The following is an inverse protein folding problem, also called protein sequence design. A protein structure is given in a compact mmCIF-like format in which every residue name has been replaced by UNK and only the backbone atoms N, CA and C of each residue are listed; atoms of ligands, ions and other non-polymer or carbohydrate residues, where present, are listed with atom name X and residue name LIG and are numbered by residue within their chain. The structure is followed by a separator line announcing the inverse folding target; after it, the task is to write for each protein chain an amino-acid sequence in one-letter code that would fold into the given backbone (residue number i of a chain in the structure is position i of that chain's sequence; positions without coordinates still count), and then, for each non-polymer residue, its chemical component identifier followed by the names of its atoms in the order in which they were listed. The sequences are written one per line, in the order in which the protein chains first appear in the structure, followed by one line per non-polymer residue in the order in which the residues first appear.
data_IF_788430944219
#
_entry.id   IF_788430944219
#
_cell.length_a   1.000
_cell.length_b   1.000
_cell.length_c   1.000
_cell.angle_alpha   90.00
_cell.angle_beta   90.00
_cell.angle_gamma   90.00
#
_symmetry.space_group_name_H-M   'P 1'
#
loop_
_entity.id
_entity.type
_entity.pdbx_description
1 polymer ?
#
# COMPACT_ATOMS: atom_id res chain seq x y z
N UNK A 1 -8.48 0.20 21.27
CA UNK A 1 -7.55 0.14 22.48
C UNK A 1 -6.50 -1.11 21.71
N UNK A 2 -5.98 -0.98 20.94
CA UNK A 2 -4.60 -1.61 20.89
C UNK A 2 -3.12 -0.61 20.01
N UNK A 3 -2.06 -1.14 20.99
CA UNK A 3 -0.84 -0.28 20.69
C UNK A 3 -0.09 -1.20 19.51
N UNK A 4 -0.22 -2.40 19.37
CA UNK A 4 0.57 -3.17 18.84
C UNK A 4 -0.59 -4.75 18.05
N UNK A 5 0.08 -5.73 17.09
CA UNK A 5 -0.90 -6.44 16.56
C UNK A 5 -1.01 -7.61 17.69
N UNK A 6 -0.63 -8.12 18.25
CA UNK A 6 -1.04 -9.05 19.65
C UNK A 6 -2.06 -8.21 20.18
N UNK A 7 -1.88 -6.85 20.96
CA UNK A 7 -3.31 -6.36 21.32
C UNK A 7 -4.46 -6.20 20.73
N UNK A 8 -4.25 -5.80 19.13
CA UNK A 8 -5.22 -5.78 17.89
C UNK A 8 -6.25 -7.55 18.00
N UNK A 9 -4.76 -8.20 17.92
CA UNK A 9 -5.56 -10.05 17.98
C UNK A 9 -6.12 -10.22 18.79
N UNK A 10 -5.65 -9.62 20.23
CA UNK A 10 -6.79 -10.27 21.65
C UNK A 10 -8.06 -9.58 22.01
N UNK A 11 -8.16 -8.08 21.17
CA UNK A 11 -9.11 -7.13 21.29
C UNK A 11 -10.38 -8.19 20.60
N UNK A 12 -9.67 -8.63 19.11
CA UNK A 12 -10.87 -9.14 18.42
C UNK A 12 -11.47 -10.31 18.90
N UNK A 13 -10.05 -11.47 19.05
CA UNK A 13 -11.30 -12.61 20.16
C UNK A 13 -11.60 -12.40 21.04
N UNK A 14 -11.37 -11.04 22.24
CA UNK A 14 -12.39 -11.20 23.32
C UNK A 14 -13.69 -10.42 23.32
N UNK A 15 -13.87 -9.67 22.14
CA UNK A 15 -14.92 -9.14 21.83
C UNK A 15 -15.65 -9.71 20.49
N UNK A 16 -15.11 -10.81 20.06
CA UNK A 16 -15.66 -11.99 19.12
C UNK A 16 -16.17 -10.66 17.68
N UNK A 17 -15.08 -9.88 17.16
CA UNK A 17 -15.12 -9.43 16.57
C UNK A 17 -13.87 -9.15 15.44
N UNK A 18 -14.80 -8.90 14.02
CA UNK A 18 -13.28 -8.49 12.95
C UNK A 18 -12.66 -7.36 13.46
N UNK A 19 -11.26 -7.45 12.85
CA UNK A 19 -10.46 -6.29 12.89
C UNK A 19 -10.73 -4.55 12.49
N UNK A 20 -11.85 -4.81 11.28
CA UNK A 20 -12.26 -3.51 11.10
C UNK A 20 -13.61 -2.99 11.98
N UNK A 21 -13.96 -3.61 12.83
CA UNK A 21 -14.88 -3.26 13.73
C UNK A 21 -13.72 -2.79 14.72
N UNK A 22 -12.86 -3.36 15.32
CA UNK A 22 -11.74 -2.96 16.07
C UNK A 22 -11.18 -1.56 15.95
N UNK A 23 -11.16 -1.24 14.93
CA UNK A 23 -10.63 -0.37 14.30
C UNK A 23 -11.79 0.76 14.44
N UNK A 24 -12.79 0.45 14.24
CA UNK A 24 -13.85 1.49 14.12
C UNK A 24 -14.26 1.67 15.78
N UNK A 25 -14.23 1.21 16.36
CA UNK A 25 -14.52 1.40 18.15
C UNK A 25 -13.45 2.19 18.44
N UNK A 26 -12.15 1.76 18.00
CA UNK A 26 -10.98 2.52 18.54
C UNK A 26 -11.01 3.88 18.43
N UNK A 27 -11.28 4.41 16.63
CA UNK A 27 -11.67 5.54 16.11
C UNK A 27 -12.87 6.28 17.01
N UNK A 28 -13.81 5.69 17.00
CA UNK A 28 -14.69 6.39 17.69
C UNK A 28 -14.78 6.56 19.45
N UNK A 29 -13.96 6.00 19.84
CA UNK A 29 -13.63 6.27 21.02
C UNK A 29 -12.45 7.53 21.53
N UNK A 30 -11.81 7.36 20.25
CA UNK A 30 -10.17 8.32 20.72
C UNK A 30 -11.19 10.20 19.77
N UNK A 31 -11.57 9.97 19.14
CA UNK A 31 -12.04 11.05 18.29
C UNK A 31 -13.60 12.22 18.63
N UNK A 32 -14.38 11.11 19.65
CA UNK A 32 -15.67 11.62 19.57
C UNK A 32 -16.70 11.30 18.80
N UNK A 33 -16.59 10.70 17.97
CA UNK A 33 -17.92 10.70 16.96
C UNK A 33 -18.37 9.38 16.37
N UNK A 34 -19.04 9.36 15.57
CA UNK A 34 -19.72 8.72 15.91
C UNK A 34 -19.48 7.25 14.70
N UNK A 35 -20.25 6.19 14.88
CA UNK A 35 -19.96 4.91 13.66
C UNK A 35 -20.02 5.51 12.20
N UNK A 36 -21.27 6.23 11.67
CA UNK A 36 -22.00 6.89 10.93
C UNK A 36 -20.75 7.91 9.93
N UNK A 37 -20.44 8.44 11.07
CA UNK A 37 -19.45 9.54 10.35
C UNK A 37 -17.76 8.94 9.94
N UNK A 38 -17.28 8.24 10.41
CA UNK A 38 -16.57 7.29 10.26
C UNK A 38 -16.85 6.80 9.15
N UNK A 39 -17.81 5.98 8.81
CA UNK A 39 -17.86 4.96 7.58
C UNK A 39 -18.44 6.27 6.32
N UNK A 40 -18.57 7.35 6.84
CA UNK A 40 -18.91 8.81 5.50
C UNK A 40 -17.35 9.09 5.05
N UNK A 41 -16.52 9.35 6.33
CA UNK A 41 -15.39 9.83 5.62
C UNK A 41 -14.39 8.44 5.01
N UNK A 42 -14.82 7.35 5.41
CA UNK A 42 -13.71 6.52 4.58
C UNK A 42 -14.41 5.97 2.78
N UNK A 43 -16.31 6.48 2.98
CA UNK A 43 -16.59 6.32 1.59
C UNK A 43 -15.66 7.43 0.94
N UNK A 44 -16.20 8.22 1.56
CA UNK A 44 -15.20 9.94 0.70
C UNK A 44 -13.99 9.48 0.32
N UNK A 45 -12.98 9.14 1.23
CA UNK A 45 -11.68 8.47 1.10
C UNK A 45 -11.80 7.06 -0.28
N UNK A 46 -12.61 6.38 -0.19
CA UNK A 46 -12.42 5.69 -1.20
C UNK A 46 -12.92 6.01 -2.64
N UNK A 47 -13.43 7.38 -2.54
CA UNK A 47 -13.96 7.89 -4.01
C UNK A 47 -12.72 8.37 -4.36
N UNK A 48 -12.15 8.93 -3.26
CA UNK A 48 -10.90 9.75 -3.91
C UNK A 48 -9.59 8.42 -4.43
N UNK A 49 -9.66 7.37 -3.98
CA UNK A 49 -8.89 6.35 -3.81
C UNK A 49 -9.38 5.61 -5.80
N UNK A 50 -10.51 5.90 -5.66
CA UNK A 50 -11.29 5.19 -7.21
C UNK A 50 -10.77 6.22 -8.24
N UNK A 51 -11.28 7.39 -8.02
CA UNK A 51 -10.46 8.19 -8.85
C UNK A 51 -9.18 8.22 -9.61
N UNK A 52 -8.50 8.42 -8.38
CA UNK A 52 -6.90 8.40 -8.75
C UNK A 52 -6.57 6.85 -9.36
N UNK A 53 -7.28 5.95 -9.01
CA UNK A 53 -6.78 4.63 -9.93
C UNK A 53 -7.85 4.46 -11.21
N UNK A 54 -8.25 5.17 -11.94
CA UNK A 54 -8.81 4.92 -13.20
C UNK A 54 -8.64 6.21 -13.87
N UNK A 55 -8.40 7.70 -13.54
CA UNK A 55 -8.52 8.68 -14.23
C UNK A 55 -7.54 8.58 -15.29
N UNK A 56 -6.07 8.28 -14.80
CA UNK A 56 -4.86 8.43 -15.78
C UNK A 56 -5.40 7.10 -16.85
N UNK A 57 -6.28 5.91 -16.57
CA UNK A 57 -5.96 5.08 -17.59
C UNK A 57 -7.40 5.70 -18.51
N UNK A 58 -7.98 6.21 -18.41
CA UNK A 58 -9.15 6.64 -19.07
C UNK A 58 -9.21 8.08 -20.24
N UNK A 59 -8.50 9.50 -19.12
CA UNK A 59 -7.73 10.64 -19.85
C UNK A 59 -6.21 10.64 -19.33
N UNK A 60 -5.54 11.00 -20.41
CA UNK A 60 -4.19 11.44 -20.28
C UNK A 60 -4.06 12.51 -18.87
N UNK A 61 -2.79 11.89 -18.74
CA UNK A 61 -2.31 13.28 -17.60
C UNK A 61 -0.83 13.65 -17.51
N UNK A 62 -0.38 15.06 -17.65
CA UNK A 62 0.88 15.44 -17.91
C UNK A 62 1.84 15.32 -16.25
N UNK A 63 3.06 14.20 -16.10
CA UNK A 63 3.21 14.40 -14.71
C UNK A 63 4.59 15.74 -15.01
N UNK A 64 5.00 16.07 -13.52
CA UNK A 64 5.68 17.61 -13.77
C UNK A 64 6.98 16.95 -13.98
N UNK A 65 7.51 15.75 -13.22
CA UNK A 65 8.48 15.13 -13.96
C UNK A 65 9.09 14.95 -15.06
N UNK A 66 8.12 14.08 -16.45
CA UNK A 66 7.85 13.60 -17.07
C UNK A 66 8.43 12.17 -17.57
N UNK A 67 8.93 11.76 -16.46
CA UNK A 67 9.61 10.24 -16.51
C UNK A 67 8.65 9.67 -16.65
N UNK A 68 7.23 9.40 -16.04
CA UNK A 68 6.25 8.28 -16.41
C UNK A 68 5.13 9.12 -16.89
N UNK A 69 4.12 8.12 -17.15
CA UNK A 69 2.96 8.72 -18.20
C UNK A 69 2.77 7.50 -19.01
N UNK A 70 0.95 7.60 -18.53
CA UNK A 70 0.49 6.25 -19.85
C UNK A 70 0.86 5.04 -19.02
N UNK A 71 1.42 4.51 -18.44
CA UNK A 71 1.92 3.56 -18.08
C UNK A 71 0.83 2.43 -17.60
N UNK A 72 -0.15 3.01 -16.96
CA UNK A 72 -1.22 2.65 -16.05
C UNK A 72 -2.48 2.38 -17.41
N UNK A 73 -2.91 3.05 -18.36
CA UNK A 73 -3.37 2.76 -19.48
C UNK A 73 -2.56 1.59 -20.69
N UNK A 74 -1.46 1.64 -20.45
CA UNK A 74 -0.58 0.54 -21.69
C UNK A 74 -0.98 -0.86 -20.90
N UNK A 75 -1.13 -1.07 -19.34
CA UNK A 75 -1.03 -1.90 -18.28
C UNK A 75 -2.78 -2.67 -18.08
N UNK A 76 -3.66 -1.21 -18.29
CA UNK A 76 -4.77 -1.78 -18.32
C UNK A 76 -5.05 -2.92 -19.87
N UNK A 77 -4.93 -2.10 -20.54
CA UNK A 77 -5.15 -2.46 -22.69
C UNK A 77 -3.99 -4.22 -22.11
N UNK A 78 -2.97 -4.37 -21.41
CA UNK A 78 -1.96 -5.79 -21.71
C UNK A 78 -2.84 -6.91 -20.56
N UNK A 79 -3.55 -6.06 -19.37
CA UNK A 79 -4.75 -7.20 -18.48
C UNK A 79 -5.78 -7.90 -19.38
N UNK A 80 -6.12 -7.47 -20.17
CA UNK A 80 -7.06 -8.27 -21.08
C UNK A 80 -6.46 -8.47 -22.26
N UNK A 81 -5.55 -8.95 -22.36
CA UNK A 81 -4.63 -10.03 -23.12
C UNK A 81 -4.78 -11.14 -22.60
N UNK A 82 -4.62 -12.27 -23.48
CA UNK A 82 -4.52 -13.93 -23.26
C UNK A 82 -3.09 -14.37 -22.96
N UNK A 83 -1.97 -12.95 -22.29
CA UNK A 83 -0.46 -13.15 -22.60
C UNK A 83 0.07 -12.72 -21.20
N UNK A 84 -1.10 -12.76 -20.57
CA UNK A 84 -0.66 -12.19 -18.88
C UNK A 84 0.20 -13.30 -18.19
N UNK A 85 1.23 -12.69 -17.80
CA UNK A 85 1.78 -13.75 -16.94
C UNK A 85 1.27 -14.05 -15.54
N UNK A 86 1.24 -12.97 -14.78
CA UNK A 86 0.56 -13.25 -13.58
C UNK A 86 -0.88 -13.25 -13.47
N UNK A 87 -1.70 -13.58 -14.51
CA UNK A 87 -3.00 -13.42 -14.71
C UNK A 87 -3.67 -11.98 -15.22
N UNK A 88 -5.15 -11.64 -15.40
CA UNK A 88 -5.43 -10.88 -15.87
C UNK A 88 -5.48 -9.36 -14.65
N UNK A 89 -6.08 -10.38 -13.23
CA UNK A 89 -6.62 -9.68 -12.64
C UNK A 89 -5.49 -9.16 -11.72
N UNK A 90 -3.72 -9.55 -11.45
CA UNK A 90 -2.91 -8.70 -10.88
C UNK A 90 -2.26 -7.80 -12.26
N UNK A 91 -2.58 -8.07 -12.98
CA UNK A 91 -2.03 -7.02 -13.99
C UNK A 91 -3.13 -5.89 -14.43
N UNK A 92 -4.47 -6.44 -13.88
CA UNK A 92 -5.48 -4.90 -13.66
C UNK A 92 -5.02 -4.47 -12.44
N UNK A 93 -4.84 -4.81 -11.43
CA UNK A 93 -4.46 -4.31 -10.18
C UNK A 93 -2.76 -3.67 -10.50
N UNK A 94 -2.29 -4.18 -11.13
CA UNK A 94 -0.90 -3.03 -11.46
C UNK A 94 -1.02 -1.81 -12.33
N UNK A 95 -2.21 -2.11 -12.91
CA UNK A 95 -2.36 -1.05 -13.87
C UNK A 95 -3.14 -0.02 -13.15
N UNK A 96 -4.04 -0.06 -12.22
CA UNK A 96 -4.15 1.08 -10.86
C UNK A 96 -3.48 1.50 -10.31
N UNK A 97 -2.11 0.62 -9.85
CA UNK A 97 -1.05 1.33 -9.05
C UNK A 97 -0.80 2.14 -9.66
N UNK A 98 0.23 2.00 -11.05
CA UNK A 98 0.07 3.02 -12.04
C UNK A 98 -0.40 3.90 -12.60
N UNK A 99 -1.48 4.02 -12.06
CA UNK A 99 -2.81 5.19 -12.00
C UNK A 99 -2.76 5.86 -11.25
N UNK A 100 -2.83 5.40 -10.22
CA UNK A 100 -2.70 6.33 -8.83
C UNK A 100 -1.01 7.18 -8.83
N UNK A 101 -0.32 6.30 -9.05
CA UNK A 101 1.19 6.98 -9.31
C UNK A 101 1.30 8.25 -10.40
N UNK A 102 0.79 8.00 -11.32
CA UNK A 102 0.59 8.96 -12.49
C UNK A 102 -0.24 10.36 -11.98
N UNK A 103 -1.21 10.24 -11.00
CA UNK A 103 -1.97 11.13 -10.81
C UNK A 103 -1.09 11.98 -9.52
N UNK A 104 -0.53 11.22 -8.84
CA UNK A 104 0.34 11.49 -7.75
C UNK A 104 0.79 12.33 -8.33
N UNK A 105 2.02 12.09 -9.39
CA UNK A 105 2.88 12.74 -10.27
C UNK A 105 2.59 13.85 -10.71
N UNK A 106 1.18 13.97 -11.66
CA UNK A 106 0.48 15.16 -11.95
C UNK A 106 -0.54 16.18 -11.35
N UNK A 107 -0.05 15.99 -9.56
CA UNK A 107 -0.68 16.55 -8.83
C UNK A 107 -2.10 16.65 -8.59
N UNK A 108 -2.52 15.72 -9.46
CA UNK A 108 -3.97 14.93 -9.06
C UNK A 108 -4.36 14.99 -7.50
N UNK A 109 -5.40 14.87 -6.94
CA UNK A 109 -6.22 14.52 -5.89
C UNK A 109 -6.03 13.01 -5.51
N UNK A 110 -5.12 12.65 -4.29
CA UNK A 110 -4.85 11.55 -3.99
C UNK A 110 -5.27 11.00 -2.35
N UNK A 111 -5.61 10.43 -2.09
CA UNK A 111 -5.23 9.74 -0.61
C UNK A 111 -4.05 8.99 -0.48
N UNK A 112 -3.31 9.46 0.92
CA UNK A 112 -1.55 9.30 1.41
C UNK A 112 -2.00 7.40 1.94
N UNK A 113 -0.83 6.78 1.33
CA UNK A 113 -1.76 5.35 1.94
C UNK A 113 -0.32 4.60 2.55
N UNK A 114 0.50 4.97 3.20
CA UNK A 114 0.05 5.58 4.24
C UNK A 114 1.22 7.22 3.56
N UNK A 115 2.06 7.20 2.24
CA UNK A 115 2.50 8.01 2.12
C UNK A 115 1.94 8.31 0.52
N UNK A 116 2.43 9.53 0.16
CA UNK A 116 1.74 10.15 -0.98
C UNK A 116 2.57 9.03 -2.04
N UNK A 117 3.92 8.39 -1.71
CA UNK A 117 4.89 7.91 -2.89
C UNK A 117 4.23 6.21 -2.79
N UNK A 118 3.75 6.24 -2.09
CA UNK A 118 2.46 4.05 -2.28
C UNK A 118 1.32 4.36 -2.02
N UNK A 119 0.73 6.12 -2.44
CA UNK A 119 -0.64 5.79 -2.49
C UNK A 119 -1.44 4.77 -3.24
N UNK A 120 -0.65 4.25 -4.02
CA UNK A 120 -1.13 3.37 -5.15
C UNK A 120 -1.53 1.89 -5.06
N UNK A 121 -1.22 1.38 -3.47
CA UNK A 121 -0.49 -0.02 -3.91
C UNK A 121 -2.27 -0.75 -2.52
N UNK A 122 -2.81 0.01 -2.01
CA UNK A 122 -3.94 0.20 -1.01
C UNK A 122 -5.14 0.04 -2.35
N UNK A 123 -5.26 1.07 -3.08
CA UNK A 123 -7.05 0.98 -3.65
C UNK A 123 -6.58 0.63 -4.60
N UNK A 124 -5.56 0.24 -5.55
CA UNK A 124 -5.09 -0.78 -6.74
C UNK A 124 -5.53 -2.47 -6.07
N UNK A 125 -5.29 -2.67 -4.63
CA UNK A 125 -5.50 -3.74 -4.10
C UNK A 125 -7.17 -4.53 -4.07
N UNK A 126 -7.63 -3.32 -3.12
CA UNK A 126 -8.77 -3.37 -2.52
C UNK A 126 -10.06 -3.67 -3.87
N UNK A 127 -9.64 -2.56 -4.58
CA UNK A 127 -10.70 -2.24 -5.57
C UNK A 127 -10.79 -3.51 -7.03
N UNK A 128 -9.42 -4.44 -7.01
CA UNK A 128 -9.14 -4.96 -7.94
C UNK A 128 -9.93 -6.71 -7.34
N UNK A 129 -9.76 -6.70 -5.77
CA UNK A 129 -10.22 -7.79 -5.67
C UNK A 129 -11.91 -7.61 -5.75
N UNK A 130 -12.20 -6.47 -4.83
CA UNK A 130 -13.65 -6.71 -4.93
C UNK A 130 -14.55 -6.31 -6.23
N UNK A 131 -13.68 -6.18 -7.25
CA UNK A 131 -14.28 -6.33 -9.10
C UNK A 131 -13.84 -8.00 -9.61
N UNK A 132 -13.11 -8.75 -8.78
CA UNK A 132 -12.77 -9.78 -9.34
C UNK A 132 -13.87 -10.24 -8.65
N UNK A 133 -14.22 -10.11 -7.43
CA UNK A 133 -15.43 -11.76 -6.45
C UNK A 133 -16.71 -10.96 -6.71
N UNK A 134 -17.11 -9.30 -6.92
CA UNK A 134 -18.42 -8.75 -6.83
C UNK A 134 -18.64 -8.47 -5.52
N UNK A 135 -17.63 -8.17 -4.39
CA UNK A 135 -17.74 -7.71 -3.07
C UNK A 135 -18.96 -6.23 -2.99
N UNK A 136 -20.15 -6.32 -2.52
CA UNK A 136 -20.33 -5.00 -1.90
C UNK A 136 -19.97 -4.17 -1.49
N UNK A 137 -19.64 -2.60 -2.17
CA UNK A 137 -19.60 -2.06 -1.48
C UNK A 137 -18.97 -1.61 -0.18
N UNK A 138 -19.64 -1.90 0.74
CA UNK A 138 -19.46 -1.36 1.88
C UNK A 138 -18.59 -2.77 2.70
N UNK A 139 -18.10 -3.05 2.08
CA UNK A 139 -16.90 -4.53 1.94
C UNK A 139 -15.48 -3.41 1.91
N UNK A 140 -15.63 -2.85 0.87
CA UNK A 140 -14.50 -1.91 0.86
C UNK A 140 -14.49 -1.04 1.47
N UNK A 141 -15.17 -0.27 2.01
CA UNK A 141 -15.25 0.55 3.10
C UNK A 141 -14.41 0.21 4.16
N UNK A 142 -15.23 -1.18 4.80
CA UNK A 142 -14.68 -1.73 5.68
C UNK A 142 -13.33 -2.14 5.41
N UNK A 143 -12.72 -2.56 4.64
CA UNK A 143 -10.92 -2.96 3.84
C UNK A 143 -10.25 -1.73 4.48
N UNK A 144 -10.93 -0.44 4.52
CA UNK A 144 -9.96 0.45 4.68
C UNK A 144 -9.80 0.75 5.93
N UNK A 145 -10.52 0.17 6.85
CA UNK A 145 -10.94 0.31 8.26
C UNK A 145 -9.63 -0.66 8.78
N UNK A 146 -9.48 -2.37 8.07
CA UNK A 146 -8.32 -3.10 8.49
C UNK A 146 -6.87 -2.05 8.34
N UNK A 147 -7.42 -1.98 6.81
CA UNK A 147 -5.65 -0.79 6.20
C UNK A 147 -5.60 -0.11 7.37
N UNK A 148 -6.41 1.08 7.80
CA UNK A 148 -6.01 1.81 8.61
C UNK A 148 -5.60 1.08 9.96
N UNK A 149 -5.97 0.28 10.58
CA UNK A 149 -5.49 -0.23 11.90
C UNK A 149 -4.08 -0.92 11.81
N UNK A 150 -3.93 -1.37 10.24
CA UNK A 150 -2.47 -2.40 10.59
C UNK A 150 -1.46 -0.85 9.91
N UNK A 151 -2.00 0.06 9.54
CA UNK A 151 -1.08 1.45 9.26
C UNK A 151 -0.18 2.51 10.82
N UNK A 152 -1.76 2.26 11.46
CA UNK A 152 -1.72 3.03 12.63
C UNK A 152 -0.81 2.03 13.63
N UNK A 153 -0.13 0.74 13.79
CA UNK A 153 0.51 0.42 14.80
C UNK A 153 1.59 0.17 14.29
N UNK A 154 2.14 0.49 12.94
CA UNK A 154 3.09 0.68 12.10
C UNK A 154 4.07 1.67 12.35
N UNK A 155 3.48 3.17 11.93
CA UNK A 155 3.07 3.99 12.60
C UNK A 155 3.37 4.59 14.16
N UNK A 156 3.16 3.81 14.53
CA UNK A 156 3.13 3.60 16.03
C UNK A 156 4.21 3.01 16.82
N UNK A 157 5.05 2.13 16.58
CA UNK A 157 6.00 1.03 16.69
C UNK A 157 7.58 1.76 15.60
N UNK A 158 7.48 2.11 14.73
CA UNK A 158 8.16 1.83 13.42
C UNK A 158 7.95 3.56 12.66
N UNK A 159 8.55 3.76 11.67
CA UNK A 159 8.19 4.84 10.60
C UNK A 159 7.67 4.34 9.24
N UNK A 160 6.76 5.58 8.71
CA UNK A 160 6.48 5.20 7.63
C UNK A 160 6.89 5.88 6.74
N UNK A 161 8.12 6.84 6.76
CA UNK A 161 8.89 7.72 5.91
C UNK A 161 9.55 7.26 5.68
N UNK A 162 9.62 7.50 3.73
CA UNK A 162 11.31 6.74 3.01
C UNK A 162 12.32 7.03 3.23
N UNK A 163 12.37 8.93 3.99
CA UNK A 163 13.78 9.61 4.23
C UNK A 163 14.27 8.86 5.76
N UNK A 164 13.65 8.30 6.69
CA UNK A 164 14.30 7.12 7.73
C UNK A 164 14.23 6.23 7.48
N UNK A 165 13.45 5.49 7.34
CA UNK A 165 13.65 3.98 7.15
C UNK A 165 13.63 3.33 5.54
N UNK A 166 14.13 4.12 4.37
CA UNK A 166 13.76 3.57 3.10
C UNK A 166 12.34 3.13 2.59
N UNK A 167 12.45 2.62 1.54
CA UNK A 167 11.07 2.80 0.87
C UNK A 167 10.25 1.39 1.56
N UNK A 168 10.99 0.35 2.39
CA UNK A 168 10.80 -0.61 2.95
C UNK A 168 9.20 -0.17 4.15
N UNK A 169 9.55 1.06 4.34
CA UNK A 169 8.35 1.83 5.60
C UNK A 169 7.73 2.72 4.86
N UNK A 170 7.72 2.84 3.60
CA UNK A 170 6.43 3.06 2.74
C UNK A 170 5.45 2.62 2.12
N UNK A 171 6.47 1.95 1.44
CA UNK A 171 6.11 0.84 0.00
C UNK A 171 5.46 -0.35 0.49
N UNK A 172 6.53 -1.02 1.89
CA UNK A 172 6.11 -2.25 2.20
C UNK A 172 5.36 -2.14 3.42
N UNK A 173 5.06 -0.88 3.91
CA UNK A 173 3.72 -0.52 4.80
C UNK A 173 2.45 -0.50 4.50
N UNK A 174 2.28 0.13 3.23
CA UNK A 174 1.55 -0.06 2.34
C UNK A 174 0.95 -1.37 1.76
N UNK A 175 1.81 -2.29 1.34
CA UNK A 175 1.79 -3.50 1.01
C UNK A 175 0.98 -3.80 2.32
N UNK A 176 1.65 -4.44 3.46
CA UNK A 176 1.23 -4.81 4.75
C UNK A 176 -0.25 -4.81 4.79
N UNK A 177 -0.74 -3.18 5.22
CA UNK A 177 -1.88 -3.01 5.53
C UNK A 177 -2.75 -3.46 4.45
N UNK A 178 -2.83 -3.43 3.08
CA UNK A 178 -3.19 -4.10 1.89
C UNK A 178 -3.39 -5.25 2.09
N UNK A 179 -2.41 -6.14 2.49
CA UNK A 179 -2.58 -8.07 2.48
C UNK A 179 -3.40 -8.18 3.68
N UNK A 180 -2.78 -7.25 4.60
CA UNK A 180 -4.56 -7.93 5.80
C UNK A 180 -5.64 -7.57 5.32
N UNK A 181 -5.84 -6.38 4.96
CA UNK A 181 -7.43 -6.06 4.37
C UNK A 181 -8.03 -7.01 3.21
N UNK A 182 -6.90 -7.73 2.21
CA UNK A 182 -7.11 -8.39 1.37
C UNK A 182 -7.62 -9.89 2.24
N UNK A 183 -6.65 -10.36 3.13
CA UNK A 183 -6.94 -11.42 3.96
C UNK A 183 -8.18 -11.87 4.66
N UNK A 184 -9.15 -10.39 5.08
CA UNK A 184 -10.38 -10.20 5.97
C UNK A 184 -11.14 -9.87 5.12
N UNK A 185 -11.39 -9.34 3.51
CA UNK A 185 -12.13 -9.19 3.31
C UNK A 185 -12.97 -11.05 2.01
N UNK A 186 -11.42 -11.75 2.34
CA UNK A 186 -11.77 -12.87 1.92
C UNK A 186 -11.95 -13.85 2.73
N UNK A 187 -12.47 -13.23 3.69
CA UNK A 187 -13.06 -14.16 5.16
C UNK A 187 -12.08 -15.01 5.91
N UNK A 188 -10.31 -14.68 5.76
CA UNK A 188 -9.52 -15.17 6.39
C UNK A 188 -9.93 -14.40 8.12
N UNK A 189 -9.27 -15.08 8.90
CA UNK A 189 -9.17 -14.41 10.45
C UNK A 189 -8.30 -13.48 10.30
N UNK A 190 -8.56 -13.07 11.74
CA UNK A 190 -7.32 -11.96 12.06
C UNK A 190 -6.05 -12.45 12.48
N UNK A 191 -6.02 -13.32 12.65
CA UNK A 191 -4.31 -14.04 12.55
C UNK A 191 -4.07 -14.17 11.15
N UNK A 192 -4.56 -14.69 10.07
CA UNK A 192 -4.03 -14.50 8.71
C UNK A 192 -3.57 -13.24 8.48
N UNK A 193 -4.28 -12.31 8.96
CA UNK A 193 -4.59 -10.83 8.49
C UNK A 193 -2.73 -10.26 8.44
N UNK A 194 -2.73 -10.37 10.15
CA UNK A 194 -1.42 -9.94 10.95
C UNK A 194 0.19 -10.77 10.28
N UNK A 195 -0.67 -12.61 9.85
CA UNK A 195 0.51 -13.12 9.23
C UNK A 195 0.56 -12.54 7.80
N UNK A 196 -0.26 -12.15 6.68
CA UNK A 196 -0.23 -11.74 5.45
C UNK A 196 0.51 -10.23 5.47
N UNK A 197 0.14 -9.61 6.80
CA UNK A 197 0.77 -8.08 6.96
C UNK A 197 2.93 -8.55 7.04
N UNK A 198 3.02 -9.52 7.77
CA UNK A 198 4.55 -9.64 8.14
C UNK A 198 5.04 -10.28 7.22
N UNK A 199 4.42 -11.05 6.19
CA UNK A 199 4.83 -11.66 4.96
C UNK A 199 5.25 -10.73 3.79
N UNK A 200 4.00 -9.37 4.28
CA UNK A 200 4.82 -8.97 2.94
C UNK A 200 5.52 -7.44 3.55
N UNK A 201 5.26 -7.14 4.77
CA UNK A 201 6.62 -6.40 5.31
C UNK A 201 8.06 -7.31 4.82
N UNK A 202 8.05 -8.58 5.33
CA UNK A 202 9.43 -9.56 5.23
C UNK A 202 10.03 -9.64 3.77
N UNK A 203 8.94 -9.65 2.97
CA UNK A 203 9.07 -9.96 1.44
C UNK A 203 10.10 -8.21 0.41
N UNK A 204 10.00 -7.14 1.67
CA UNK A 204 10.33 -6.19 0.97
C UNK A 204 11.69 -6.07 1.77
N UNK A 205 12.12 -5.95 3.16
CA UNK A 205 12.87 -5.54 4.00
C UNK A 205 14.55 -5.22 3.21
N UNK A 206 14.60 -3.95 3.91
CA UNK A 206 15.62 -3.78 3.58
C UNK A 206 15.55 -2.66 2.09
N UNK A 207 14.31 -2.97 1.79
CA UNK A 207 14.37 -2.08 0.33
C UNK A 207 15.03 -0.29 0.63
N UNK A 208 15.46 0.25 -0.36
CA UNK A 208 16.49 1.70 -0.61
C UNK A 208 15.08 2.63 -0.87
N UNK A 209 15.38 3.89 -0.64
CA UNK A 209 14.32 4.89 -0.65
C UNK A 209 15.62 5.74 -1.90
N UNK A 210 15.53 5.93 -3.02
CA UNK A 210 16.53 6.81 -4.03
C UNK A 210 15.78 6.89 -5.22
N UNK A 211 14.92 7.75 -5.44
CA UNK A 211 14.26 7.98 -6.15
C UNK A 211 14.94 9.45 -7.81
N UNK A 212 14.83 8.60 -8.55
CA UNK A 212 15.56 9.19 -9.69
C UNK A 212 15.04 11.17 -9.53
N UNK A 213 15.86 11.65 -9.76
CA UNK A 213 15.45 13.53 -9.67
C UNK A 213 15.13 13.87 -8.46
N UNK A 214 15.08 12.79 -7.22
CA UNK A 214 14.30 13.40 -5.89
C UNK A 214 12.70 13.21 -6.06
N UNK A 215 12.39 12.95 -7.68
CA UNK A 215 11.07 12.66 -7.68
C UNK A 215 10.00 11.49 -7.46
N UNK A 216 9.11 11.71 -7.14
CA UNK A 216 7.79 10.44 -6.70
C UNK A 216 7.36 9.71 -7.78
N UNK A 217 8.38 9.61 -8.63
CA UNK A 217 7.81 9.01 -9.92
C UNK A 217 8.69 7.47 -10.36
N UNK A 218 9.98 8.15 -10.35
CA UNK A 218 10.88 6.63 -10.51
C UNK A 218 11.91 5.73 -9.44
N UNK A 219 11.88 4.92 -8.98
CA UNK A 219 11.65 3.70 -9.17
C UNK A 219 9.77 3.64 -8.97
N UNK A 220 9.43 4.90 -7.67
CA UNK A 220 8.18 5.07 -7.40
C UNK A 220 7.12 4.15 -7.71
N UNK A 221 6.63 4.67 -8.92
CA UNK A 221 5.33 4.23 -9.54
C UNK A 221 5.61 2.37 -9.77
N UNK A 222 6.40 1.95 -10.38
CA UNK A 222 7.06 0.31 -10.33
C UNK A 222 6.91 -0.42 -8.60
N UNK A 223 7.06 0.74 -8.31
CA UNK A 223 7.46 -0.14 -6.68
C UNK A 223 5.77 -0.33 -5.90
N UNK A 224 5.19 1.24 -6.44
CA UNK A 224 3.39 0.42 -5.84
C UNK A 224 2.63 -0.59 -7.17
N UNK A 225 3.18 -1.09 -8.13
CA UNK A 225 2.33 -1.90 -8.97
C UNK A 225 3.31 -3.01 -8.32
N UNK A 226 4.80 -3.38 -7.99
CA UNK A 226 5.07 -4.36 -7.22
C UNK A 226 4.39 -4.72 -5.57
N UNK A 227 4.13 -3.17 -4.89
CA UNK A 227 4.05 -3.30 -3.24
C UNK A 227 2.45 -4.09 -3.66
N UNK A 228 1.39 -4.22 -4.86
CA UNK A 228 -0.41 -4.52 -5.42
C UNK A 228 0.26 -5.72 -5.35
N UNK A 229 1.13 -6.57 -6.24
CA UNK A 229 1.35 -7.71 -5.98
C UNK A 229 1.74 -8.65 -5.15
N UNK A 230 2.92 -7.87 -4.15
CA UNK A 230 3.33 -8.86 -3.12
C UNK A 230 1.78 -8.53 -1.80
N UNK A 231 1.03 -7.66 -1.73
CA UNK A 231 0.09 -8.00 -0.77
C UNK A 231 -1.05 -8.94 -1.50
N UNK A 232 -1.23 -9.67 -2.76
CA UNK A 232 -2.29 -10.07 -2.67
C UNK A 232 -1.38 -11.61 -2.98
N UNK A 233 0.24 -11.88 -3.14
CA UNK A 233 0.64 -13.17 -2.96
C UNK A 233 0.67 -13.34 -1.13
N UNK A 234 1.02 -12.59 -0.84
CA UNK A 234 1.33 -12.45 1.03
C UNK A 234 -0.26 -12.86 1.31
N UNK A 235 -1.44 -12.21 1.05
CA UNK A 235 -3.04 -12.62 1.08
C UNK A 235 -2.52 -13.95 1.17
N UNK A 236 -2.62 -14.19 0.14
CA UNK A 236 -2.59 -15.83 -0.79
C UNK A 236 -2.13 -16.89 0.27
N UNK A 237 -0.74 -16.65 0.69
CA UNK A 237 0.31 -17.43 1.31
C UNK A 237 -0.84 -17.43 2.69
N UNK A 238 -1.15 -16.34 3.49
CA UNK A 238 -1.82 -16.77 4.64
C UNK A 238 -3.09 -17.47 4.72
N UNK A 239 -4.03 -16.94 3.76
CA UNK A 239 -5.15 -17.83 3.57
C UNK A 239 -5.38 -19.36 3.37
N UNK A 240 -4.15 -20.00 2.71
CA UNK A 240 -3.67 -21.31 2.28
C UNK A 240 -3.30 -21.79 3.49
N UNK A 241 -3.12 -21.33 5.13
CA UNK A 241 -2.35 -21.76 6.32
C UNK A 241 -0.99 -22.02 5.99
N UNK A 242 -0.65 -21.57 5.21
CA UNK A 242 1.05 -21.19 5.62
C UNK A 242 1.21 -19.76 6.41
N UNK A 243 1.70 -20.07 7.97
CA UNK A 243 1.84 -18.90 8.52
C UNK A 243 2.91 -18.47 8.45
N UNK A 244 3.07 -16.68 9.11
CA UNK A 244 3.79 -16.43 9.28
C UNK A 244 4.62 -16.62 10.57
N UNK A 245 6.12 -17.43 10.74
CA UNK A 245 7.13 -17.68 11.68
C UNK A 245 7.41 -17.19 13.07
N UNK A 246 7.18 -15.55 12.10
CA UNK A 246 7.70 -14.68 12.96
C UNK A 246 6.79 -13.39 13.12
N UNK A 247 6.56 -13.11 14.18
CA UNK A 247 5.12 -12.46 14.52
C UNK A 247 5.12 -11.16 13.92
N UNK A 248 3.73 -10.37 13.70
CA UNK A 248 4.11 -9.16 13.06
C UNK A 248 4.59 -8.24 13.58
N UNK A 249 5.01 -8.26 14.73
CA UNK A 249 5.00 -7.14 15.80
C UNK A 249 7.04 -7.07 15.85
N UNK A 250 7.19 -8.19 15.94
CA UNK A 250 8.53 -8.52 15.60
C UNK A 250 8.71 -7.87 14.05
N UNK A 251 8.45 -8.42 12.71
CA UNK A 251 8.37 -8.10 11.39
C UNK A 251 8.61 -6.33 11.64
N UNK A 252 7.99 -5.73 12.68
CA UNK A 252 7.61 -3.81 12.37
C UNK A 252 8.70 -3.76 13.11
N UNK A 253 9.44 -4.40 14.37
CA UNK A 253 10.60 -3.82 14.90
C UNK A 253 11.88 -4.10 14.31
N UNK A 254 11.95 -5.40 13.13
CA UNK A 254 12.94 -5.40 12.52
C UNK A 254 13.16 -4.82 11.32
N UNK A 255 11.81 -4.20 10.58
CA UNK A 255 11.64 -3.18 9.75
C UNK A 255 12.37 -2.03 9.84
N UNK A 256 12.22 -1.50 11.36
CA UNK A 256 12.63 -0.26 11.86
C UNK A 256 13.95 -0.56 12.10
N UNK A 257 14.19 -1.31 12.80
CA UNK A 257 16.10 -1.81 12.97
C UNK A 257 16.81 -1.88 11.80
N UNK A 258 16.56 -2.24 10.73
CA UNK A 258 16.76 -1.91 9.61
C UNK A 258 16.74 -0.69 8.58
N UNK A 259 15.85 0.11 8.83
CA UNK A 259 16.03 1.80 8.77
C UNK A 259 16.61 2.52 9.29
N UNK A 260 16.80 1.88 10.70
CA UNK A 260 18.04 2.53 11.13
C UNK A 260 19.28 2.48 10.98
N UNK A 261 19.42 1.40 10.73
CA UNK A 261 20.73 1.03 10.20
C UNK A 261 21.17 0.82 9.04
N UNK A 262 20.57 1.92 8.04
CA UNK A 262 20.27 1.92 6.35
C UNK A 262 21.49 3.25 6.40
N UNK A 263 22.27 3.15 5.77
CA UNK A 263 23.18 4.70 5.39
C UNK A 263 22.27 5.81 4.45
N UNK A 264 22.84 6.70 5.02
CA UNK A 264 21.90 7.98 4.55
C UNK A 264 22.05 8.03 3.22
N UNK A 265 22.91 8.04 2.60
CA UNK A 265 22.95 7.86 0.81
C UNK A 265 22.08 6.42 -0.14
N UNK A 266 21.50 5.83 1.02
CA UNK A 266 20.21 4.87 0.56
C UNK A 266 18.88 5.27 0.88
N UNK A 267 18.71 6.62 1.83
CA UNK A 267 17.38 6.80 2.08
C UNK A 267 17.68 8.24 0.86
N UNK A 268 16.14 8.90 0.79
CA UNK A 268 15.55 9.76 -0.35
C UNK A 268 16.84 11.12 -0.36
N UNK A 269 17.90 10.89 -0.72
CA UNK A 269 18.94 11.64 -0.64
C UNK A 269 19.23 11.84 -2.04
N UNK A 270 18.88 10.69 -2.82
CA UNK A 270 19.20 10.36 -4.19
C UNK A 270 20.95 10.08 -4.53
N UNK A 271 21.52 9.73 -4.05
CA UNK A 271 23.00 9.51 -3.71
C UNK A 271 23.50 8.41 -3.84
N UNK A 272 22.80 7.10 -3.37
CA UNK A 272 23.27 6.01 -3.65
C UNK A 272 22.88 4.74 -4.50
N UNK A 273 21.99 5.18 -4.91
CA UNK A 273 21.40 3.53 -5.76
C UNK A 273 21.14 3.93 -7.21
N UNK A 274 19.77 4.28 -7.57
CA UNK A 274 19.60 4.20 -9.51
C UNK A 274 19.61 6.15 -9.37
N UNK A 275 19.07 6.92 -8.56
CA UNK A 275 19.35 8.29 -9.19
C UNK A 275 21.09 8.50 -9.67
N UNK A 276 22.03 7.99 -8.87
CA UNK A 276 22.67 8.30 -9.20
C UNK A 276 23.75 7.60 -11.12
N UNK A 277 22.73 7.11 -11.79
CA UNK A 277 23.16 6.19 -13.00
C UNK A 277 22.90 7.24 -13.67
N UNK A 278 23.95 7.05 -15.33
CA UNK A 278 24.11 7.91 -15.97
C UNK A 278 23.04 8.61 -17.06
N UNK A 279 22.02 7.27 -16.90
CA UNK A 279 20.18 7.38 -17.03
C UNK A 279 19.48 8.27 -16.23
N UNK A 280 19.46 8.20 -15.23
CA UNK A 280 18.46 8.90 -13.88
C UNK A 280 19.33 10.40 -14.17
N UNK A 281 21.06 10.60 -13.68
CA UNK A 281 21.11 12.30 -13.89
C UNK A 281 21.13 12.64 -15.07
N UNK A 282 20.62 12.22 -15.97
CA UNK A 282 20.35 12.80 -17.54
C UNK A 282 19.10 13.72 -17.37
N UNK A 283 17.89 12.44 -16.83
CA UNK A 283 16.76 12.94 -16.34
C UNK A 283 16.67 14.21 -15.73
N UNK A 284 17.55 14.14 -14.03
CA UNK A 284 17.67 15.30 -13.49
C UNK A 284 18.05 16.46 -14.06
N UNK A 285 18.45 16.04 -15.24
CA UNK A 285 19.49 17.85 -16.04
C UNK A 285 18.13 18.21 -16.62
N UNK A 286 16.95 17.42 -17.29
CA UNK A 286 16.13 18.00 -18.06
C UNK A 286 14.91 18.83 -17.42
N UNK A 287 15.25 18.05 -16.12
CA UNK A 287 13.88 18.55 -15.28
C UNK A 287 14.03 19.72 -14.68
N UNK A 288 13.37 20.76 -14.89
CA UNK A 288 13.72 22.60 -14.82
C UNK A 288 13.09 23.00 -13.59
#
# INVERSE_FOLDING_TARGET
MYNNGMDLLNACRTLNKPIWEIVLLDEIKNNNVTEQDILQRMEEILQIMENSSTHPIDKHVETVGGIIGGEGKKMMAYSQSDRTISGRWITKAMARAFACSEYNASMGKICAAPTAGSCGIIPAAILTLAEKNNFPRQIVVRALLTSAGIGKIISTNATVSGAEGGCQAECGSAAAMAAAALVEMNGGTPLQSLDAAAIALKNIMGLICDPVAGLVEAPCSKRNASGVVNAFVSADIALSGILSVIPFDEVVEAMYNVGKGMHENFKETAKGGIAITDTAIAYSRKIK
#
